data_IF_425996709689
#
_entry.id   IF_425996709689
#
_cell.length_a   1.000
_cell.length_b   1.000
_cell.length_c   1.000
_cell.angle_alpha   90.00
_cell.angle_beta   90.00
_cell.angle_gamma   90.00
#
_symmetry.space_group_name_H-M   'P 1'
#
loop_
_entity.id
_entity.type
_entity.pdbx_description
1 polymer ?
#
# COMPACT_ATOMS: atom_id res chain seq x y z
N UNK A 1 1.84 8.42 -13.74
CA UNK A 1 0.86 9.32 -13.83
C UNK A 1 -0.73 8.66 -13.65
N UNK A 2 -1.50 8.78 -12.80
CA UNK A 2 -2.84 7.57 -12.79
C UNK A 2 -3.77 8.32 -13.34
N UNK A 3 -4.07 8.18 -14.83
CA UNK A 3 -5.04 8.00 -15.40
C UNK A 3 -6.28 6.43 -15.10
N UNK A 4 -7.26 7.64 -15.58
CA UNK A 4 -8.59 6.84 -15.63
C UNK A 4 -9.36 7.03 -16.77
N UNK A 5 -9.94 5.91 -17.27
CA UNK A 5 -10.67 6.37 -18.77
C UNK A 5 -11.97 6.40 -17.60
N UNK A 6 -13.04 7.24 -18.63
CA UNK A 6 -14.67 7.95 -18.20
C UNK A 6 -15.10 8.22 -19.32
N UNK A 7 -16.36 7.15 -19.74
CA UNK A 7 -17.16 6.71 -20.78
C UNK A 7 -18.33 7.93 -20.61
N UNK A 8 -18.52 8.57 -21.38
CA UNK A 8 -19.73 9.35 -21.64
C UNK A 8 -20.72 8.86 -20.85
N UNK A 9 -21.61 9.34 -19.71
CA UNK A 9 -22.58 8.91 -19.35
C UNK A 9 -22.58 8.23 -17.92
N UNK A 10 -20.80 8.27 -17.67
CA UNK A 10 -20.46 7.75 -15.78
C UNK A 10 -20.97 8.99 -15.27
N UNK A 11 -21.31 8.47 -14.27
CA UNK A 11 -21.03 9.71 -12.82
C UNK A 11 -20.07 10.29 -12.54
N UNK A 12 -19.62 11.49 -12.50
CA UNK A 12 -18.61 12.06 -11.95
C UNK A 12 -17.89 11.14 -10.51
N UNK A 13 -18.87 10.99 -9.98
CA UNK A 13 -18.92 10.00 -8.43
C UNK A 13 -18.29 8.80 -8.65
N UNK A 14 -18.35 7.90 -9.43
CA UNK A 14 -18.37 7.10 -9.78
C UNK A 14 -16.41 7.24 -10.45
N UNK A 15 -16.21 7.99 -11.05
CA UNK A 15 -14.94 7.82 -11.86
C UNK A 15 -13.92 8.63 -10.45
N UNK A 16 -14.74 9.47 -9.34
CA UNK A 16 -13.88 10.06 -8.51
C UNK A 16 -13.18 8.31 -7.17
N UNK A 17 -14.87 7.95 -7.38
CA UNK A 17 -14.32 6.45 -6.17
C UNK A 17 -13.50 5.32 -7.54
N UNK A 18 -13.14 5.09 -8.78
CA UNK A 18 -12.41 4.28 -8.98
C UNK A 18 -11.31 4.87 -9.20
N UNK A 19 -10.90 5.93 -9.25
CA UNK A 19 -9.71 7.09 -8.92
C UNK A 19 -8.66 6.54 -7.12
N UNK A 20 -9.64 6.84 -6.03
CA UNK A 20 -9.39 6.51 -5.23
C UNK A 20 -9.12 5.48 -4.93
N UNK A 21 -9.70 4.50 -5.26
CA UNK A 21 -9.44 2.73 -5.19
C UNK A 21 -8.05 2.93 -5.75
N UNK A 22 -7.52 3.21 -7.18
CA UNK A 22 -6.65 2.86 -7.94
C UNK A 22 -5.00 3.64 -7.07
N UNK A 23 -5.20 4.82 -6.66
CA UNK A 23 -4.52 5.70 -6.18
C UNK A 23 -4.07 5.10 -4.31
N UNK A 24 -5.49 4.57 -3.76
CA UNK A 24 -5.25 3.41 -3.07
C UNK A 24 -4.45 1.94 -2.99
N UNK A 25 -4.68 1.12 -4.46
CA UNK A 25 -3.63 0.11 -4.32
C UNK A 25 -2.22 0.43 -4.88
N UNK A 26 -1.99 1.44 -5.62
CA UNK A 26 -0.58 1.77 -5.92
C UNK A 26 0.44 2.23 -4.65
N UNK A 27 -0.08 2.70 -3.63
CA UNK A 27 0.22 2.75 -2.10
C UNK A 27 1.59 4.36 -2.17
N UNK A 28 1.21 5.01 -3.08
CA UNK A 28 1.73 6.35 -3.25
C UNK A 28 2.16 6.86 -2.15
N UNK A 29 1.35 7.46 -1.19
CA UNK A 29 1.42 7.92 0.11
C UNK A 29 2.91 6.80 1.13
N UNK A 30 2.12 5.59 1.19
CA UNK A 30 3.19 4.57 1.98
C UNK A 30 4.71 5.02 1.62
N UNK A 31 4.89 4.53 0.83
CA UNK A 31 6.03 5.03 -0.41
C UNK A 31 6.69 6.14 -0.08
N UNK A 32 5.91 7.25 -0.36
CA UNK A 32 6.70 8.84 0.25
C UNK A 32 6.58 8.90 1.47
N UNK A 33 6.15 8.12 2.64
CA UNK A 33 6.27 8.49 3.94
C UNK A 33 7.58 7.57 4.41
N UNK A 34 7.90 6.23 3.74
CA UNK A 34 8.83 5.85 3.81
C UNK A 34 10.17 6.09 3.21
N UNK A 35 9.75 6.90 2.22
CA UNK A 35 11.27 7.62 1.84
C UNK A 35 11.22 9.07 2.44
N UNK A 36 10.64 9.15 3.19
CA UNK A 36 11.20 10.56 3.71
C UNK A 36 11.90 10.29 4.70
N UNK A 37 12.42 9.55 5.32
CA UNK A 37 13.14 9.26 6.11
C UNK A 37 14.27 8.24 5.87
N UNK A 38 15.57 8.39 6.11
CA UNK A 38 16.44 7.06 5.79
C UNK A 38 16.47 5.96 6.87
N UNK A 39 16.49 4.92 6.37
CA UNK A 39 16.10 3.83 7.37
C UNK A 39 17.68 3.17 6.79
N UNK A 40 18.28 2.49 8.13
CA UNK A 40 19.01 1.06 8.05
C UNK A 40 19.08 0.22 7.83
N UNK A 41 19.33 -0.34 6.87
CA UNK A 41 19.31 -2.02 6.38
C UNK A 41 19.27 -2.47 7.16
N UNK A 42 19.94 -2.66 8.64
CA UNK A 42 19.89 -3.67 9.69
C UNK A 42 18.83 -3.03 10.55
N UNK A 43 17.80 -2.19 10.50
CA UNK A 43 16.67 -1.88 10.97
C UNK A 43 15.56 -2.24 10.14
N UNK A 44 15.40 -2.46 9.24
CA UNK A 44 14.76 -3.37 8.08
C UNK A 44 14.78 -4.77 8.48
N UNK A 45 16.32 -5.14 8.23
CA UNK A 45 16.08 -6.33 8.26
C UNK A 45 15.36 -7.08 9.87
N UNK A 46 15.82 -6.11 10.95
CA UNK A 46 15.12 -6.89 12.08
C UNK A 46 13.35 -6.60 11.99
N UNK A 47 12.75 -5.85 11.62
CA UNK A 47 11.53 -5.48 11.43
C UNK A 47 10.79 -6.99 11.04
N UNK A 48 11.41 -6.96 9.74
CA UNK A 48 10.89 -8.18 8.75
C UNK A 48 11.19 -9.81 9.28
N UNK A 49 11.84 -9.77 10.46
CA UNK A 49 12.12 -10.84 10.96
C UNK A 49 11.16 -10.88 12.06
N UNK A 50 10.75 -9.59 12.80
CA UNK A 50 9.68 -10.25 14.02
C UNK A 50 8.20 -10.31 13.55
N UNK A 51 8.10 -9.73 12.10
CA UNK A 51 7.19 -9.87 11.82
C UNK A 51 6.56 -11.58 11.26
N UNK A 52 8.26 -11.88 10.60
CA UNK A 52 7.79 -13.21 9.86
C UNK A 52 7.39 -14.39 11.21
N UNK A 53 8.15 -13.90 12.31
CA UNK A 53 7.94 -14.97 13.79
C UNK A 53 6.32 -14.64 14.49
N UNK A 54 6.30 -14.03 13.84
CA UNK A 54 4.51 -13.07 13.97
C UNK A 54 3.84 -13.94 13.69
N UNK A 55 3.88 -14.21 12.42
CA UNK A 55 2.98 -14.52 11.50
C UNK A 55 2.70 -16.21 11.40
N UNK A 56 4.13 -16.43 11.69
CA UNK A 56 4.36 -17.87 12.18
C UNK A 56 4.22 -18.75 12.83
N UNK A 57 3.59 -17.56 14.34
CA UNK A 57 3.34 -18.10 15.29
C UNK A 57 1.85 -18.55 15.23
N UNK A 58 1.18 -17.28 14.34
CA UNK A 58 -0.56 -17.46 13.89
C UNK A 58 -0.54 -18.74 13.08
N UNK A 59 0.36 -18.93 12.17
CA UNK A 59 -0.11 -20.29 11.28
C UNK A 59 0.24 -21.94 12.53
N UNK A 60 0.67 -21.54 13.18
CA UNK A 60 1.06 -22.36 14.07
C UNK A 60 -0.20 -22.70 14.93
N UNK A 61 -0.93 -22.20 15.60
CA UNK A 61 -2.04 -21.86 16.13
C UNK A 61 -3.00 -22.14 15.37
N UNK A 62 -3.40 -22.53 14.08
CA UNK A 62 -4.17 -22.40 13.91
C UNK A 62 -4.38 -23.88 12.98
#
# INVERSE_FOLDING_TARGET
MLQISVKEGESIERALKKYKKKFERTQVLKELRARKEYTKKSIVRRQQIIKAEYVEKLKAAE
#
